data_IF_947618960561
#
_entry.id   IF_947618960561
#
_cell.length_a   1.000
_cell.length_b   1.000
_cell.length_c   1.000
_cell.angle_alpha   90.00
_cell.angle_beta   90.00
_cell.angle_gamma   90.00
#
_symmetry.space_group_name_H-M   'P 1'
#
loop_
_entity.id
_entity.type
_entity.pdbx_description
1 polymer ?
#
# COMPACT_ATOMS: atom_id res chain seq x y z
N UNK A 1 40.77 10.08 56.14
CA UNK A 1 40.15 11.09 55.35
C UNK A 1 40.40 11.19 53.97
N UNK A 2 39.18 10.16 53.22
CA UNK A 2 39.30 10.05 51.76
C UNK A 2 38.12 10.75 51.07
N UNK A 3 39.01 11.89 50.37
CA UNK A 3 38.24 12.86 49.33
C UNK A 3 37.52 12.12 47.71
N UNK A 4 36.10 11.66 47.90
CA UNK A 4 35.69 10.83 47.12
C UNK A 4 35.48 12.34 45.49
N UNK A 5 36.12 12.16 44.83
CA UNK A 5 36.25 12.63 43.46
C UNK A 5 34.92 12.59 42.94
N UNK A 6 33.85 13.12 42.80
CA UNK A 6 32.68 13.10 42.34
C UNK A 6 32.99 13.86 40.74
N UNK A 7 33.56 13.77 39.77
CA UNK A 7 33.40 14.07 38.50
C UNK A 7 33.56 13.06 37.10
N UNK A 8 32.05 12.46 36.64
CA UNK A 8 32.17 11.46 35.58
C UNK A 8 31.15 12.03 35.03
N UNK A 9 30.69 12.92 34.57
CA UNK A 9 29.74 13.20 33.75
C UNK A 9 30.42 12.47 32.26
N UNK A 10 29.61 11.25 32.26
CA UNK A 10 29.20 11.16 30.76
C UNK A 10 29.24 12.11 29.94
N UNK A 11 30.12 12.37 29.33
CA UNK A 11 30.16 13.41 27.66
C UNK A 11 29.37 12.86 26.49
N UNK A 12 27.85 12.88 26.67
CA UNK A 12 27.30 12.48 25.75
C UNK A 12 27.74 12.91 24.38
N UNK A 13 28.45 12.63 23.60
CA UNK A 13 28.98 13.23 22.53
C UNK A 13 27.53 13.50 21.53
N UNK A 14 27.59 14.62 21.17
CA UNK A 14 26.34 15.34 20.53
C UNK A 14 26.98 14.78 18.86
N UNK A 15 26.24 14.16 18.05
CA UNK A 15 26.69 13.73 17.11
C UNK A 15 26.83 15.37 15.72
N UNK A 16 27.46 15.38 15.06
CA UNK A 16 27.29 16.91 14.57
C UNK A 16 25.83 17.10 13.59
N UNK A 17 24.79 17.85 13.88
CA UNK A 17 24.00 17.61 13.02
C UNK A 17 24.40 18.79 12.02
N UNK A 18 24.49 18.20 10.82
CA UNK A 18 25.03 18.83 9.45
C UNK A 18 23.40 20.05 9.57
N UNK A 19 23.47 21.35 9.10
CA UNK A 19 22.94 22.16 9.11
C UNK A 19 21.71 21.94 7.95
N UNK A 20 20.71 21.92 7.74
CA UNK A 20 19.87 21.25 6.83
C UNK A 20 19.33 22.79 5.68
N UNK A 21 20.31 22.81 4.32
CA UNK A 21 20.09 23.58 3.91
C UNK A 21 18.39 23.57 3.16
N UNK A 22 18.26 24.92 2.60
CA UNK A 22 17.03 25.42 2.15
C UNK A 22 16.68 24.28 0.86
N UNK A 23 17.65 23.57 0.04
CA UNK A 23 17.68 22.75 -0.93
C UNK A 23 16.69 21.16 -0.26
N UNK A 24 17.26 20.60 0.94
CA UNK A 24 17.63 19.73 1.75
C UNK A 24 16.19 19.39 2.16
N UNK A 25 15.28 20.95 2.31
CA UNK A 25 14.01 20.99 2.70
C UNK A 25 12.99 20.61 1.52
N UNK A 26 13.47 20.79 0.34
CA UNK A 26 12.67 20.93 -1.10
C UNK A 26 12.87 19.38 -1.70
N UNK A 27 14.12 18.91 -1.21
CA UNK A 27 14.23 17.08 -2.10
C UNK A 27 13.21 16.52 -1.91
N UNK A 28 12.71 15.44 -2.50
CA UNK A 28 11.85 14.23 -2.03
C UNK A 28 12.65 13.29 -1.06
N UNK A 29 11.93 13.41 0.05
CA UNK A 29 11.93 11.93 1.10
C UNK A 29 12.87 10.95 0.43
N UNK A 30 14.04 10.84 1.24
CA UNK A 30 15.08 9.83 1.10
C UNK A 30 13.94 8.44 0.79
N UNK A 31 13.06 8.13 0.75
CA UNK A 31 12.01 6.96 0.46
C UNK A 31 10.54 7.21 0.77
N UNK A 32 10.14 7.11 -0.48
CA UNK A 32 8.66 7.28 -0.77
C UNK A 32 7.98 6.67 -1.45
N UNK A 33 6.98 6.32 -0.88
CA UNK A 33 5.76 5.68 -1.64
C UNK A 33 4.17 6.10 -1.66
N UNK A 34 3.93 6.51 -2.82
CA UNK A 34 2.74 7.18 -3.01
C UNK A 34 2.26 6.26 -4.19
N UNK A 35 0.37 6.01 -3.77
CA UNK A 35 -0.48 5.31 -3.96
C UNK A 35 -1.80 6.52 -3.85
N UNK A 36 -2.15 6.71 -5.08
CA UNK A 36 -3.72 7.36 -5.01
C UNK A 36 -4.59 6.22 -5.84
N UNK A 37 -5.80 6.46 -5.56
CA UNK A 37 -7.22 5.87 -5.80
C UNK A 37 -7.91 6.91 -6.96
N UNK A 38 -7.93 6.55 -8.37
CA UNK A 38 -8.52 7.64 -9.37
C UNK A 38 -9.61 7.31 -9.95
N UNK A 39 -10.57 7.95 -10.72
CA UNK A 39 -11.47 7.61 -11.62
C UNK A 39 -11.91 6.13 -11.80
N UNK A 40 -12.93 6.53 -10.86
CA UNK A 40 -13.70 5.14 -10.69
C UNK A 40 -14.77 5.35 -12.09
N UNK A 41 -14.88 4.16 -12.31
CA UNK A 41 -15.78 3.27 -14.25
C UNK A 41 -16.31 2.69 -13.99
N UNK A 42 -17.98 2.73 -13.75
CA UNK A 42 -18.49 1.38 -14.12
C UNK A 42 -19.03 0.96 -15.29
N UNK A 43 -18.73 -0.43 -15.60
CA UNK A 43 -19.10 -1.11 -16.87
C UNK A 43 -20.10 -2.27 -16.74
N UNK A 44 -20.66 -2.69 -17.68
CA UNK A 44 -21.93 -3.42 -17.84
C UNK A 44 -23.27 -3.17 -17.94
N UNK A 45 -24.12 -4.19 -17.37
CA UNK A 45 -24.91 -3.66 -17.76
C UNK A 45 -26.25 -5.06 -16.20
N UNK A 46 -27.45 -4.35 -15.94
CA UNK A 46 -27.34 -5.38 -14.90
C UNK A 46 -26.94 -6.04 -14.01
N UNK A 47 -26.79 -7.41 -14.13
CA UNK A 47 -26.32 -8.03 -13.18
C UNK A 47 -24.66 -8.31 -13.12
N UNK A 48 -24.17 -8.11 -14.63
CA UNK A 48 -22.83 -7.69 -15.03
C UNK A 48 -22.51 -6.36 -14.36
N UNK A 49 -23.38 -5.26 -14.01
CA UNK A 49 -21.96 -4.66 -13.97
C UNK A 49 -21.23 -4.14 -12.45
N UNK A 50 -20.25 -3.48 -12.69
CA UNK A 50 -19.53 -3.63 -11.58
C UNK A 50 -18.00 -2.59 -12.31
N UNK A 51 -18.03 -1.66 -10.99
CA UNK A 51 -16.83 -0.40 -10.72
C UNK A 51 -15.39 -0.58 -10.55
N UNK A 52 -14.82 -0.10 -11.44
CA UNK A 52 -13.18 -0.22 -11.22
C UNK A 52 -12.44 0.92 -11.10
N UNK A 53 -11.84 0.95 -10.68
CA UNK A 53 -10.85 2.53 -10.53
C UNK A 53 -9.11 1.93 -10.57
N UNK A 54 -8.57 3.47 -10.96
CA UNK A 54 -7.12 3.50 -11.27
C UNK A 54 -6.26 3.72 -10.00
N UNK A 55 -5.55 2.56 -10.36
CA UNK A 55 -4.70 2.38 -9.06
C UNK A 55 -3.18 3.44 -9.85
N UNK A 56 -2.87 4.64 -9.04
CA UNK A 56 -1.54 5.32 -9.65
C UNK A 56 -0.25 5.13 -8.40
N UNK A 57 0.38 4.67 -8.65
CA UNK A 57 1.40 4.09 -8.10
C UNK A 57 3.09 4.98 -8.43
N UNK A 58 3.54 5.89 -7.22
CA UNK A 58 4.98 6.03 -7.31
C UNK A 58 5.90 6.22 -6.16
N UNK A 59 6.77 5.17 -6.67
CA UNK A 59 8.03 5.20 -5.50
C UNK A 59 9.35 5.03 -5.90
N UNK A 60 10.02 5.55 -5.37
CA UNK A 60 11.73 5.11 -5.74
C UNK A 60 12.02 4.16 -4.69
N UNK A 61 11.10 3.57 -3.80
CA UNK A 61 11.57 2.16 -2.95
C UNK A 61 12.43 0.91 -3.70
N UNK A 62 13.43 0.43 -3.45
CA UNK A 62 14.29 -0.34 -4.49
C UNK A 62 12.96 -1.82 -4.64
N UNK A 63 12.59 -1.99 -3.63
CA UNK A 63 11.47 -3.14 -3.58
C UNK A 63 10.70 -3.27 -4.68
N UNK A 64 10.41 -2.15 -4.86
CA UNK A 64 9.34 -2.30 -6.41
C UNK A 64 10.35 -2.21 -8.09
N UNK A 65 9.73 -2.93 -8.48
CA UNK A 65 10.53 -3.16 -9.69
C UNK A 65 10.19 -1.66 -10.64
N UNK A 66 9.03 -1.44 -10.73
CA UNK A 66 8.12 -0.49 -11.61
C UNK A 66 8.21 0.86 -10.44
N UNK A 67 8.46 1.98 -10.89
CA UNK A 67 8.19 3.16 -10.16
C UNK A 67 7.49 4.40 -10.02
N UNK A 68 6.70 4.05 -11.76
CA UNK A 68 5.99 4.78 -11.80
C UNK A 68 4.82 3.75 -12.53
N UNK A 69 3.29 3.23 -12.02
CA UNK A 69 2.87 2.72 -12.79
C UNK A 69 1.36 3.38 -12.20
N UNK A 70 0.34 2.86 -13.87
CA UNK A 70 -1.14 2.76 -13.71
C UNK A 70 -1.45 1.68 -13.63
N UNK A 71 -2.78 0.97 -12.91
CA UNK A 71 -3.04 -0.33 -13.04
C UNK A 71 -4.93 0.11 -12.33
N UNK A 72 -5.57 -0.92 -13.56
CA UNK A 72 -7.19 -0.69 -12.98
C UNK A 72 -7.45 -2.03 -12.15
N UNK A 73 -8.53 -1.97 -10.65
CA UNK A 73 -8.39 -2.92 -10.04
C UNK A 73 -10.17 -2.64 -9.68
N UNK A 74 -10.87 -3.64 -9.64
CA UNK A 74 -12.08 -4.03 -8.72
C UNK A 74 -12.19 -4.43 -7.86
N UNK A 75 -13.34 -4.04 -6.78
CA UNK A 75 -13.23 -4.56 -5.83
C UNK A 75 -12.93 -5.88 -5.19
N UNK A 76 -13.34 -6.86 -5.98
CA UNK A 76 -13.38 -8.24 -5.61
C UNK A 76 -11.29 -8.32 -5.94
N UNK A 77 -10.74 -7.22 -6.81
CA UNK A 77 -8.92 -7.57 -6.88
C UNK A 77 -8.54 -7.49 -5.59
N UNK A 78 -9.23 -6.27 -4.75
CA UNK A 78 -9.36 -5.91 -3.34
C UNK A 78 -9.39 -7.01 -2.02
N UNK A 79 -10.22 -7.49 -2.36
CA UNK A 79 -10.26 -9.11 -1.72
C UNK A 79 -9.40 -9.76 -1.54
N UNK A 80 -9.32 -10.05 -2.85
CA UNK A 80 -8.24 -11.37 -3.21
C UNK A 80 -6.98 -10.88 -2.90
N UNK A 81 -6.41 -9.56 -2.80
CA UNK A 81 -5.28 -9.07 -2.30
C UNK A 81 -5.06 -9.21 -0.76
N UNK A 82 -6.38 -8.95 0.06
CA UNK A 82 -6.31 -9.12 1.70
C UNK A 82 -6.33 -10.78 1.79
N UNK A 83 -7.07 -11.57 1.46
CA UNK A 83 -6.73 -13.03 1.45
C UNK A 83 -5.47 -13.52 1.60
N UNK A 84 -4.78 -12.82 0.01
CA UNK A 84 -3.52 -13.59 -0.01
C UNK A 84 -2.70 -12.87 1.03
N UNK A 85 -2.86 -11.49 1.17
CA UNK A 85 -1.66 -10.94 2.66
C UNK A 85 -2.41 -12.00 4.22
N UNK A 86 -3.52 -11.85 4.69
CA UNK A 86 -3.86 -12.79 5.51
C UNK A 86 -3.44 -14.22 5.55
N UNK A 87 -3.10 -14.90 4.52
CA UNK A 87 -2.42 -16.09 4.19
C UNK A 87 -1.19 -16.13 4.55
N UNK A 88 -0.88 -15.26 3.89
CA UNK A 88 0.82 -15.30 3.28
C UNK A 88 1.57 -14.82 4.32
N UNK A 89 1.15 -13.27 4.98
CA UNK A 89 1.84 -11.83 5.55
C UNK A 89 1.72 -12.18 7.38
N UNK A 90 2.38 -11.89 7.92
CA UNK A 90 2.60 -11.69 9.36
C UNK A 90 2.21 -10.22 9.69
N UNK A 91 1.60 -9.99 8.84
CA UNK A 91 0.52 -8.39 9.39
C UNK A 91 -0.47 -8.51 9.47
N UNK A 92 -1.24 -7.79 10.72
CA UNK A 92 -2.65 -7.35 10.84
C UNK A 92 -3.23 -6.64 9.85
N UNK A 93 -3.88 -7.37 8.45
CA UNK A 93 -4.55 -7.10 7.19
C UNK A 93 -5.35 -6.03 7.49
N UNK A 94 -5.36 -4.62 7.14
CA UNK A 94 -7.23 -4.12 7.26
C UNK A 94 -8.20 -4.16 6.67
N UNK A 95 -9.18 -3.68 7.48
CA UNK A 95 -10.47 -4.11 7.09
C UNK A 95 -10.61 -3.62 5.60
N UNK A 96 -11.40 -3.88 4.89
CA UNK A 96 -11.66 -3.05 3.51
C UNK A 96 -12.89 -2.64 4.12
N UNK A 97 -13.25 -1.32 3.14
CA UNK A 97 -15.06 -0.68 3.17
C UNK A 97 -15.72 -1.88 2.92
N UNK A 98 -16.79 -1.59 4.11
CA UNK A 98 -18.05 -2.40 3.95
C UNK A 98 -18.39 -2.32 2.72
N UNK A 99 -18.80 -3.62 1.90
CA UNK A 99 -19.86 -4.03 1.32
C UNK A 99 -21.78 -3.17 1.55
N UNK A 100 -21.43 -3.37 2.89
CA UNK A 100 -22.96 -3.35 3.54
C UNK A 100 -23.71 -1.87 3.72
N UNK A 101 -23.74 -0.52 2.75
CA UNK A 101 -24.74 0.16 2.35
C UNK A 101 -25.95 -0.56 2.32
N UNK A 102 -26.35 -1.72 1.96
CA UNK A 102 -27.31 -2.51 1.95
C UNK A 102 -27.84 -2.77 3.51
N UNK A 103 -26.64 -2.82 4.26
CA UNK A 103 -27.63 -2.92 5.95
C UNK A 103 -27.82 -1.69 6.53
N UNK A 104 -27.72 -0.49 6.53
CA UNK A 104 -27.54 0.75 6.79
C UNK A 104 -28.90 1.49 6.25
N UNK A 105 -29.98 0.81 4.97
CA UNK A 105 -30.53 1.29 4.40
C UNK A 105 -31.97 0.59 4.78
N UNK A 106 -33.29 1.11 5.20
CA UNK A 106 -34.45 0.49 4.91
C UNK A 106 -34.54 -0.54 4.03
N UNK A 107 -35.29 -1.66 3.84
CA UNK A 107 -35.50 -2.54 2.97
C UNK A 107 -36.06 -2.04 2.01
N UNK A 108 -37.09 -1.17 2.25
CA UNK A 108 -37.78 -0.73 1.06
C UNK A 108 -37.86 0.40 0.36
N UNK A 109 -36.20 1.14 0.51
CA UNK A 109 -35.63 2.05 -0.19
C UNK A 109 -34.42 1.03 -0.71
N UNK A 110 -33.97 -0.09 -0.58
CA UNK A 110 -32.66 -0.94 -1.44
C UNK A 110 -33.00 -1.23 -2.85
N UNK A 111 -32.85 -0.42 -3.58
CA UNK A 111 -32.75 -0.63 -4.77
C UNK A 111 -31.70 -1.34 -5.08
N UNK A 112 -31.61 -2.08 -5.84
CA UNK A 112 -30.08 -3.13 -5.99
C UNK A 112 -29.03 -1.56 -7.07
N UNK A 113 -29.62 -0.37 -7.46
CA UNK A 113 -28.64 0.35 -8.26
C UNK A 113 -27.68 1.28 -7.27
N UNK A 114 -28.10 1.36 -5.63
CA UNK A 114 -27.37 2.66 -4.84
C UNK A 114 -25.81 2.02 -4.68
N UNK A 115 -25.54 0.92 -4.96
CA UNK A 115 -23.84 0.45 -5.26
C UNK A 115 -23.31 1.24 -6.29
N UNK A 116 -24.21 1.73 -7.04
CA UNK A 116 -23.27 2.72 -8.22
C UNK A 116 -23.70 3.71 -8.28
N UNK A 117 -24.40 4.25 -7.30
CA UNK A 117 -24.04 5.69 -6.69
C UNK A 117 -23.05 6.49 -6.65
N UNK A 118 -22.76 7.62 -7.35
CA UNK A 118 -21.67 8.43 -7.14
C UNK A 118 -21.07 8.36 -5.33
N UNK A 119 -22.10 9.30 -4.40
CA UNK A 119 -21.53 9.20 -3.55
C UNK A 119 -21.00 7.88 -2.69
N UNK A 120 -21.56 6.86 -2.87
CA UNK A 120 -20.82 5.28 -2.69
C UNK A 120 -19.67 5.12 -3.16
N UNK A 121 -19.95 5.41 -4.63
CA UNK A 121 -18.78 4.83 -5.28
C UNK A 121 -17.58 5.65 -4.61
N UNK A 122 -17.61 6.51 -4.61
CA UNK A 122 -16.60 7.95 -3.72
C UNK A 122 -16.27 7.64 -2.67
N UNK A 123 -17.35 7.37 -1.66
CA UNK A 123 -16.34 6.67 -0.10
C UNK A 123 -16.21 5.30 -0.39
N UNK A 124 -16.45 4.86 -0.96
CA UNK A 124 -15.66 3.33 -1.54
C UNK A 124 -13.81 3.42 -1.85
N UNK A 125 -14.08 4.48 -3.02
CA UNK A 125 -12.71 4.85 -3.33
C UNK A 125 -11.78 5.12 -2.50
N UNK A 126 -12.35 6.10 -1.34
CA UNK A 126 -11.27 6.97 -0.12
C UNK A 126 -11.32 5.72 0.93
N UNK A 127 -11.80 4.72 1.14
CA UNK A 127 -12.27 3.44 1.54
C UNK A 127 -10.86 2.43 1.49
N UNK A 128 -11.27 2.26 -0.05
CA UNK A 128 -9.77 1.43 -1.14
C UNK A 128 -8.55 1.88 -0.85
N UNK A 129 -8.31 3.33 -0.96
CA UNK A 129 -7.41 4.05 -0.81
C UNK A 129 -6.58 4.31 0.25
N UNK A 130 -7.39 4.54 1.71
CA UNK A 130 -6.57 4.61 2.64
C UNK A 130 -6.33 2.69 3.06
N UNK A 131 -7.03 1.69 2.68
CA UNK A 131 -6.56 -0.04 2.81
C UNK A 131 -5.57 -0.03 2.05
N UNK A 132 -5.44 0.35 0.69
CA UNK A 132 -3.85 0.30 0.01
C UNK A 132 -2.70 0.41 0.72
N UNK A 133 -3.12 2.41 1.00
CA UNK A 133 -2.04 2.58 1.89
C UNK A 133 -1.34 2.06 2.86
N UNK A 134 -2.51 1.54 3.50
CA UNK A 134 -1.90 0.90 4.92
C UNK A 134 -1.58 -0.09 4.80
N UNK A 135 -1.56 -0.87 3.89
CA UNK A 135 -0.71 -1.92 3.70
C UNK A 135 0.22 -1.90 2.99
N UNK A 136 0.81 -1.38 2.04
CA UNK A 136 2.00 -0.57 1.21
C UNK A 136 2.69 0.21 2.10
N UNK A 137 2.34 0.78 3.06
CA UNK A 137 3.19 1.15 3.91
C UNK A 137 4.37 0.77 5.03
N UNK A 138 3.58 -0.74 4.77
CA UNK A 138 3.87 -2.27 5.97
C UNK A 138 5.21 -2.72 5.17
N UNK A 139 6.44 -2.62 5.51
CA UNK A 139 7.89 -3.24 5.10
C UNK A 139 7.42 -4.74 5.14
N UNK A 140 6.87 -5.31 5.62
CA UNK A 140 6.44 -7.41 5.55
C UNK A 140 5.67 -6.97 4.12
N UNK A 141 4.82 -6.69 3.95
CA UNK A 141 4.12 -6.06 2.98
C UNK A 141 4.22 -6.05 2.12
N UNK A 142 5.18 -5.05 1.51
CA UNK A 142 6.23 -4.53 0.63
C UNK A 142 6.93 -5.92 0.24
N UNK A 143 7.20 -6.80 0.71
CA UNK A 143 7.89 -8.27 0.25
C UNK A 143 6.96 -9.40 -0.33
N UNK A 144 5.78 -9.14 -0.35
CA UNK A 144 4.54 -10.01 -0.35
C UNK A 144 4.32 -10.05 -2.15
N UNK A 145 4.81 -11.28 -2.90
CA UNK A 145 4.10 -10.90 -4.33
C UNK A 145 2.54 -10.55 -4.71
N UNK A 146 1.83 -10.82 -3.73
CA UNK A 146 0.45 -9.86 -3.61
C UNK A 146 0.60 -8.88 -4.13
N UNK A 147 1.10 -8.01 -3.47
CA UNK A 147 1.20 -6.55 -3.39
C UNK A 147 2.08 -5.67 -4.94
N UNK A 148 3.12 -6.79 -5.15
CA UNK A 148 3.29 -6.11 -6.68
C UNK A 148 2.89 -6.75 -7.84
N UNK A 149 1.95 -8.10 -7.74
CA UNK A 149 1.03 -8.38 -8.74
C UNK A 149 0.42 -7.25 -8.82
N UNK A 150 -0.29 -6.71 -7.58
CA UNK A 150 -1.42 -5.99 -7.38
C UNK A 150 -1.12 -4.56 -8.12
N UNK A 151 0.06 -3.99 -7.57
CA UNK A 151 0.07 -2.58 -7.93
C UNK A 151 0.93 -2.40 -9.35
N UNK A 152 1.71 -3.53 -10.03
CA UNK A 152 2.23 -3.85 -11.08
C UNK A 152 1.73 -4.00 -12.54
N UNK A 153 0.81 -5.20 -12.02
CA UNK A 153 0.75 -6.28 -13.16
C UNK A 153 -0.58 -5.53 -13.86
N UNK A 154 -0.54 -5.33 -15.04
CA UNK A 154 -1.83 -5.15 -15.62
C UNK A 154 -2.97 -6.03 -15.78
N UNK A 155 -3.10 -7.30 -15.25
CA UNK A 155 -3.78 -7.91 -15.20
C UNK A 155 -3.73 -8.92 -14.59
N UNK A 156 -4.67 -9.25 -13.11
CA UNK A 156 -4.43 -10.36 -12.03
C UNK A 156 -4.52 -11.72 -12.60
N UNK A 157 -3.89 -12.61 -13.34
CA UNK A 157 -3.87 -13.94 -13.34
C UNK A 157 -4.47 -15.05 -12.59
N UNK A 158 -5.55 -14.75 -11.39
CA UNK A 158 -5.68 -15.63 -9.94
C UNK A 158 -5.42 -17.44 -10.51
N UNK A 159 -5.24 -18.03 -12.00
CA UNK A 159 -5.45 -19.48 -11.75
C UNK A 159 -4.12 -19.60 -12.34
N UNK A 160 -3.12 -18.56 -12.49
CA UNK A 160 -1.66 -19.29 -12.41
C UNK A 160 -0.75 -18.31 -11.50
N UNK A 161 -1.60 -17.21 -10.33
CA UNK A 161 -0.73 -16.63 -9.26
C UNK A 161 -0.48 -17.99 -8.42
N UNK A 162 0.91 -18.19 -8.15
CA UNK A 162 1.80 -18.36 -7.07
C UNK A 162 1.95 -17.25 -5.66
N UNK A 163 1.86 -18.11 -4.84
CA UNK A 163 1.98 -17.52 -3.50
C UNK A 163 3.61 -17.54 -3.39
N UNK A 164 4.29 -16.16 -2.55
CA UNK A 164 5.17 -16.12 -2.37
C UNK A 164 5.84 -14.92 -1.82
N UNK A 165 7.27 -14.95 -1.78
CA UNK A 165 7.87 -13.05 -1.31
C UNK A 165 8.44 -12.95 -3.01
N UNK A 166 8.69 -11.91 -2.78
CA UNK A 166 9.24 -10.90 -3.61
C UNK A 166 10.20 -11.16 -3.89
N UNK A 167 10.71 -11.83 -5.55
CA UNK A 167 11.98 -12.27 -5.68
C UNK A 167 13.14 -11.34 -5.63
N UNK A 168 12.75 -9.91 -6.30
CA UNK A 168 13.77 -9.09 -6.28
C UNK A 168 14.60 -8.56 -5.28
N UNK A 169 14.08 -8.67 -4.11
CA UNK A 169 14.81 -8.42 -3.09
C UNK A 169 15.94 -9.24 -3.10
N UNK A 170 16.36 -10.46 -3.13
CA UNK A 170 17.03 -11.52 -3.43
C UNK A 170 18.48 -10.73 -4.29
N UNK A 171 18.23 -10.23 -5.42
CA UNK A 171 19.32 -10.09 -6.11
C UNK A 171 19.92 -8.24 -5.79
N UNK A 172 19.05 -7.79 -5.54
CA UNK A 172 19.43 -6.27 -4.51
C UNK A 172 20.33 -6.65 -3.54
N UNK A 173 20.17 -7.44 -2.79
CA UNK A 173 20.97 -7.64 -1.72
C UNK A 173 22.71 -8.35 -2.31
N UNK A 174 22.55 -9.34 -3.06
CA UNK A 174 23.12 -10.31 -3.70
C UNK A 174 24.63 -9.11 -4.49
N UNK A 175 24.12 -7.83 -5.06
CA UNK A 175 24.49 -7.04 -6.07
C UNK A 175 25.18 -6.12 -5.02
N UNK A 176 24.73 -6.40 -3.56
CA UNK A 176 25.56 -4.58 -2.43
C UNK A 176 26.77 -5.66 -2.17
N UNK A 177 26.72 -7.20 -1.90
CA UNK A 177 27.53 -8.05 -1.51
C UNK A 177 28.73 -8.42 -2.05
N UNK A 178 28.60 -7.51 -4.30
CA UNK A 178 29.73 -8.13 -4.41
C UNK A 178 30.72 -6.85 -4.99
N UNK A 179 29.96 -5.73 -4.45
CA UNK A 179 31.02 -4.39 -4.41
C UNK A 179 31.62 -4.00 -3.44
N UNK A 180 32.11 -5.14 -2.28
CA UNK A 180 32.75 -4.87 -0.85
C UNK A 180 33.42 -5.48 -0.98
#
# INVERSE_FOLDING_TARGET
MATIDADNRREIARLPTRPISLEDRYDPPANFLEIEILNPETHGFGNKRYTDYEIRMKTNLPVFRIKECSVRRRYSDFEWLRRELERDSKIVVPSLPSKAWKRQVPAFLRRDDGIFEDEFIEERRKGLEQFINKVAGHPLAQNERSLHVFLQDTTIDYDKYVPGKNFYMRFALVSVLLHL
#
